data_IF_674555357555
#
_entry.id   IF_674555357555
#
_cell.length_a   1.000
_cell.length_b   1.000
_cell.length_c   1.000
_cell.angle_alpha   90.00
_cell.angle_beta   90.00
_cell.angle_gamma   90.00
#
_symmetry.space_group_name_H-M   'P 1'
#
loop_
_entity.id
_entity.type
_entity.pdbx_description
1 polymer ?
#
# COMPACT_ATOMS: atom_id res chain seq x y z
N UNK A 1 -23.72 2.92 9.52
CA UNK A 1 -22.27 2.90 9.96
C UNK A 1 -21.67 2.14 9.62
N UNK A 2 -21.61 1.52 7.91
CA UNK A 2 -21.25 0.29 8.01
C UNK A 2 -19.29 -0.27 8.03
N UNK A 3 -19.80 -1.39 8.61
CA UNK A 3 -18.27 -2.12 9.26
C UNK A 3 -17.45 -1.87 8.33
N UNK A 4 -15.89 -0.73 7.99
CA UNK A 4 -14.92 -0.90 7.29
C UNK A 4 -14.17 -2.53 7.73
N UNK A 5 -14.63 -3.68 7.79
CA UNK A 5 -14.21 -4.85 7.95
C UNK A 5 -14.10 -5.87 7.19
N UNK A 6 -13.59 -5.40 5.60
CA UNK A 6 -13.76 -6.24 4.54
C UNK A 6 -12.53 -6.08 4.15
N UNK A 7 -11.32 -7.16 4.15
CA UNK A 7 -10.54 -7.15 3.07
C UNK A 7 -9.85 -6.14 1.86
N UNK A 8 -9.68 -5.02 2.10
CA UNK A 8 -9.32 -4.07 1.22
C UNK A 8 -7.67 -4.25 0.82
N UNK A 9 -7.20 -4.97 -0.77
CA UNK A 9 -6.10 -5.14 -1.03
C UNK A 9 -4.80 -4.59 -0.36
N UNK A 10 -4.13 -4.69 0.09
CA UNK A 10 -2.83 -3.66 0.50
C UNK A 10 -2.28 -3.08 -0.53
N UNK A 11 -2.48 -2.06 -0.66
CA UNK A 11 -1.48 -1.12 -2.15
C UNK A 11 -0.16 -0.99 -1.40
N UNK A 12 0.38 -0.65 -2.36
CA UNK A 12 2.08 -0.37 -2.32
C UNK A 12 2.40 0.41 -3.23
N UNK A 13 3.06 1.94 -2.59
CA UNK A 13 3.93 2.60 -3.07
C UNK A 13 5.51 2.18 -3.64
N UNK A 14 5.77 2.42 -4.86
CA UNK A 14 6.89 2.16 -5.52
C UNK A 14 7.85 3.27 -5.22
N UNK A 15 9.34 3.24 -4.44
CA UNK A 15 10.01 4.51 -3.94
C UNK A 15 10.69 5.31 -5.26
N UNK A 16 11.08 4.43 -5.96
CA UNK A 16 11.35 5.41 -6.88
C UNK A 16 10.42 6.12 -8.14
N UNK A 17 9.33 5.05 -8.83
CA UNK A 17 8.24 5.63 -9.82
C UNK A 17 7.16 6.20 -9.07
N UNK A 18 6.76 6.21 -7.74
CA UNK A 18 5.59 6.76 -6.91
C UNK A 18 4.60 5.97 -7.42
N UNK A 19 4.70 4.99 -8.43
CA UNK A 19 3.11 4.45 -8.71
C UNK A 19 2.96 3.22 -7.85
N UNK A 20 1.31 3.17 -8.02
CA UNK A 20 0.68 2.27 -6.75
C UNK A 20 0.80 0.58 -7.10
N UNK A 21 1.13 -0.31 -6.44
CA UNK A 21 1.52 -1.32 -7.12
C UNK A 21 0.79 -2.34 -5.84
N UNK A 22 0.04 -3.69 -6.34
CA UNK A 22 -0.41 -4.51 -5.79
C UNK A 22 0.72 -5.72 -5.40
N UNK A 23 0.72 -6.18 -3.75
CA UNK A 23 1.01 -7.36 -3.90
C UNK A 23 0.68 -8.68 -4.77
N UNK A 24 2.28 -9.34 -5.54
CA UNK A 24 1.95 -10.66 -6.59
C UNK A 24 1.76 -11.48 -5.98
N UNK A 25 0.96 -12.57 -6.15
CA UNK A 25 0.37 -13.89 -4.98
C UNK A 25 1.19 -14.59 -5.25
N UNK A 26 2.06 -14.68 -5.83
CA UNK A 26 4.17 -15.48 -5.94
C UNK A 26 4.56 -14.91 -4.38
N UNK A 27 4.73 -14.06 -4.21
CA UNK A 27 4.79 -13.88 -2.78
C UNK A 27 5.72 -12.88 -3.21
N UNK A 28 6.24 -12.23 -4.56
CA UNK A 28 7.49 -11.92 -4.56
C UNK A 28 7.05 -10.13 -5.02
N UNK A 29 7.54 -9.29 -4.67
CA UNK A 29 7.35 -7.64 -3.97
C UNK A 29 8.36 -6.77 -4.70
N UNK A 30 7.85 -6.18 -6.19
CA UNK A 30 8.63 -5.55 -7.04
C UNK A 30 7.63 -4.59 -7.74
N UNK A 31 8.20 -3.24 -8.41
CA UNK A 31 7.60 -2.46 -8.95
C UNK A 31 6.36 -2.98 -10.26
N UNK A 32 5.30 -3.06 -10.59
CA UNK A 32 4.65 -3.41 -11.87
C UNK A 32 5.23 -2.77 -12.99
N UNK A 33 5.80 -1.35 -13.01
CA UNK A 33 6.73 -0.86 -14.08
C UNK A 33 8.12 -1.33 -13.90
N UNK A 34 8.80 -1.57 -13.53
CA UNK A 34 10.11 -1.87 -13.44
C UNK A 34 10.40 -3.01 -12.52
N UNK A 35 10.62 -4.14 -12.52
CA UNK A 35 10.88 -5.35 -11.90
C UNK A 35 12.40 -5.36 -11.07
N UNK A 36 13.25 -4.20 -11.27
CA UNK A 36 14.60 -4.26 -10.49
C UNK A 36 13.96 -3.31 -9.86
N UNK A 37 13.35 -1.93 -9.43
CA UNK A 37 12.44 -1.46 -8.12
C UNK A 37 11.92 -2.22 -7.28
N UNK A 38 12.76 -3.09 -6.12
CA UNK A 38 12.50 -3.54 -5.19
C UNK A 38 11.64 -3.00 -3.75
N UNK A 39 12.54 -1.95 -3.55
CA UNK A 39 11.86 -1.24 -2.06
C UNK A 39 10.53 -0.38 -2.45
N UNK A 40 9.41 -0.93 -1.89
CA UNK A 40 8.16 -0.65 -1.70
C UNK A 40 7.67 0.00 -0.47
N UNK A 41 6.88 1.26 -0.19
CA UNK A 41 5.90 1.62 0.72
C UNK A 41 4.76 0.64 0.97
N UNK A 42 4.52 0.54 2.28
CA UNK A 42 3.19 0.63 2.04
C UNK A 42 1.95 1.86 2.32
N UNK A 43 1.03 2.30 1.21
CA UNK A 43 0.06 3.22 1.48
C UNK A 43 -0.88 3.68 3.19
N UNK A 44 -0.82 4.69 3.12
CA UNK A 44 -1.51 4.69 4.55
C UNK A 44 -2.97 4.42 4.32
N UNK A 45 -3.62 4.12 5.34
CA UNK A 45 -4.74 3.32 5.36
C UNK A 45 -5.59 4.65 5.12
N UNK A 46 -7.35 4.24 4.88
CA UNK A 46 -7.95 5.41 4.28
C UNK A 46 -8.89 5.42 5.57
N UNK A 47 -8.38 4.95 6.45
CA UNK A 47 -9.46 5.49 8.08
C UNK A 47 -8.82 6.95 8.31
N UNK A 48 -9.87 7.67 9.28
CA UNK A 48 -9.35 8.40 9.67
C UNK A 48 -8.96 8.20 10.73
N UNK A 49 -7.00 9.40 11.11
CA UNK A 49 -6.55 9.17 12.48
C UNK A 49 -7.38 10.07 13.63
N UNK A 50 -7.70 9.78 14.68
CA UNK A 50 -7.65 10.65 15.63
C UNK A 50 -6.73 11.04 16.67
N UNK A 51 -5.87 12.36 16.89
CA UNK A 51 -4.96 12.38 17.54
C UNK A 51 -5.60 13.58 19.02
N UNK A 52 -4.84 13.36 19.68
CA UNK A 52 -4.87 14.90 20.96
C UNK A 52 -4.13 15.21 20.70
N UNK A 53 -4.14 16.65 20.38
CA UNK A 53 -3.25 17.92 20.25
C UNK A 53 -3.05 17.79 21.73
N UNK A 54 -1.17 17.94 21.82
CA UNK A 54 -0.39 18.44 23.13
C UNK A 54 0.13 19.43 23.26
#
# INVERSE_FOLDING_TARGET
MEPAGENQPVIYICATCGCETNPHMDGTIHCNTNPNHKVLYKKRASRPLVYKAI
#
